data_IF_203531202180
#
_entry.id   IF_203531202180
#
_cell.length_a   1.000
_cell.length_b   1.000
_cell.length_c   1.000
_cell.angle_alpha   90.00
_cell.angle_beta   90.00
_cell.angle_gamma   90.00
#
_symmetry.space_group_name_H-M   'P 1'
#
loop_
_entity.id
_entity.type
_entity.pdbx_description
1 polymer ?
#
# COMPACT_ATOMS: atom_id res chain seq x y z
N UNK A 1 32.32 37.57 16.39
CA UNK A 1 33.07 38.73 15.91
C UNK A 1 32.63 39.71 15.93
N UNK A 2 33.42 40.94 16.15
CA UNK A 2 32.85 42.48 16.37
C UNK A 2 32.34 42.66 15.43
N UNK A 3 31.21 43.66 15.11
CA UNK A 3 30.30 44.47 14.11
C UNK A 3 30.60 45.11 13.36
N UNK A 4 32.08 45.67 13.76
CA UNK A 4 32.88 46.71 12.86
C UNK A 4 33.78 46.00 12.01
N UNK A 5 34.27 44.21 12.41
CA UNK A 5 35.08 43.91 11.75
C UNK A 5 34.07 42.76 10.30
N UNK A 6 32.66 42.74 11.05
CA UNK A 6 32.26 42.08 9.68
C UNK A 6 31.81 42.99 9.22
N UNK A 7 31.60 44.45 9.44
CA UNK A 7 31.30 45.69 8.16
C UNK A 7 31.75 45.83 7.21
N UNK A 8 33.43 45.70 7.55
CA UNK A 8 34.77 45.91 6.69
C UNK A 8 34.58 44.84 5.83
N UNK A 9 34.42 43.32 5.79
CA UNK A 9 34.03 42.46 4.81
C UNK A 9 32.63 42.57 4.17
N UNK A 10 31.81 43.10 4.63
CA UNK A 10 30.23 43.08 3.95
C UNK A 10 30.76 44.47 2.71
N UNK A 11 30.85 45.63 3.32
CA UNK A 11 31.35 46.78 2.54
C UNK A 11 32.40 46.46 1.57
N UNK A 12 33.10 45.31 1.04
CA UNK A 12 34.25 45.40 0.38
C UNK A 12 33.37 44.07 0.06
N UNK A 13 32.77 44.30 -1.81
CA UNK A 13 31.93 43.21 -2.43
C UNK A 13 32.61 42.30 -3.13
N UNK A 14 34.07 42.49 -3.21
CA UNK A 14 35.04 41.58 -3.80
C UNK A 14 35.23 39.88 -2.86
N UNK A 15 34.55 40.37 -1.78
CA UNK A 15 34.86 39.00 -0.77
C UNK A 15 33.53 38.16 -0.93
N UNK A 16 32.30 38.89 -1.44
CA UNK A 16 30.94 37.72 -1.57
C UNK A 16 31.48 36.56 -2.03
N UNK A 17 31.74 36.36 -3.65
CA UNK A 17 31.91 35.21 -4.41
C UNK A 17 33.85 34.76 -3.61
N UNK A 18 34.06 35.14 -3.03
CA UNK A 18 35.56 34.19 -2.65
C UNK A 18 34.73 33.52 -1.15
N UNK A 19 33.98 34.46 -0.23
CA UNK A 19 33.70 34.26 0.49
C UNK A 19 32.38 32.82 0.51
N UNK A 20 31.85 32.96 -0.54
CA UNK A 20 30.52 32.38 -0.76
C UNK A 20 31.22 30.78 -1.38
N UNK A 21 32.41 30.57 -2.32
CA UNK A 21 33.26 29.64 -3.01
C UNK A 21 33.18 28.68 -1.94
N UNK A 22 34.17 29.68 -0.96
CA UNK A 22 34.94 28.33 0.09
C UNK A 22 34.09 28.62 1.31
N UNK A 23 32.92 28.88 1.47
CA UNK A 23 31.35 28.49 2.06
C UNK A 23 31.05 27.03 1.65
N UNK A 24 30.97 27.11 0.28
CA UNK A 24 29.97 25.88 -0.78
C UNK A 24 31.20 24.75 -0.40
N UNK A 25 33.17 25.30 -0.71
CA UNK A 25 33.71 23.83 -0.23
C UNK A 25 33.71 23.31 0.89
N UNK A 26 33.47 24.06 2.21
CA UNK A 26 33.51 23.67 3.05
C UNK A 26 32.34 22.53 3.34
N UNK A 27 31.09 23.17 3.11
CA UNK A 27 29.88 22.49 2.99
C UNK A 27 30.12 20.98 1.89
N UNK A 28 31.10 21.04 1.32
CA UNK A 28 31.04 19.90 0.50
C UNK A 28 32.60 18.96 1.07
N UNK A 29 33.03 19.29 1.68
CA UNK A 29 34.74 18.69 2.61
C UNK A 29 34.57 18.63 3.76
N UNK A 30 33.68 19.10 4.99
CA UNK A 30 33.65 18.95 6.29
C UNK A 30 34.74 19.87 7.00
N UNK A 31 35.30 20.81 6.33
CA UNK A 31 37.05 21.22 7.17
C UNK A 31 37.18 22.33 5.98
N UNK A 32 38.15 23.38 6.69
CA UNK A 32 38.09 24.31 6.37
C UNK A 32 39.74 23.94 4.99
N UNK A 33 39.81 23.79 3.79
CA UNK A 33 40.95 23.70 2.75
C UNK A 33 40.48 23.01 1.55
N UNK A 34 41.45 22.52 0.66
CA UNK A 34 41.52 22.12 -0.98
C UNK A 34 41.30 23.75 -1.46
N UNK A 35 41.31 23.60 -2.90
CA UNK A 35 41.05 25.00 -3.73
C UNK A 35 39.61 25.11 -4.15
N UNK A 36 39.73 26.46 -4.36
CA UNK A 36 38.07 27.13 -5.10
C UNK A 36 38.87 27.34 -5.99
N UNK A 37 38.08 27.87 -7.16
CA UNK A 37 38.41 28.34 -8.77
C UNK A 37 37.17 29.31 -8.53
N UNK A 38 37.81 30.75 -9.21
CA UNK A 38 36.99 32.03 -9.45
C UNK A 38 37.61 32.00 -11.15
N UNK A 39 36.30 32.20 -11.55
CA UNK A 39 36.25 32.06 -13.18
C UNK A 39 36.06 33.98 -13.24
N UNK A 40 36.30 34.59 -14.58
CA UNK A 40 35.96 35.95 -14.89
C UNK A 40 36.00 36.82 -13.55
N UNK A 41 37.54 37.22 -12.84
CA UNK A 41 37.40 37.83 -11.71
C UNK A 41 37.02 39.73 -11.92
N UNK A 42 36.53 39.76 -10.95
CA UNK A 42 36.21 41.46 -10.84
C UNK A 42 37.40 42.10 -10.80
N UNK A 43 37.25 43.81 -10.81
CA UNK A 43 38.31 44.49 -10.32
C UNK A 43 38.72 44.79 -8.49
N UNK A 44 37.60 44.26 -8.28
CA UNK A 44 37.43 44.22 -6.43
C UNK A 44 37.45 43.09 -6.15
N UNK A 45 37.98 41.84 -6.94
CA UNK A 45 38.40 40.17 -6.26
C UNK A 45 39.80 40.42 -6.59
N UNK A 46 40.41 40.70 -7.88
CA UNK A 46 41.87 40.84 -8.36
C UNK A 46 42.64 41.72 -6.85
N UNK A 47 41.89 42.95 -6.94
CA UNK A 47 42.59 44.21 -5.36
C UNK A 47 42.62 42.83 -4.56
N UNK A 48 41.70 42.32 -3.51
CA UNK A 48 41.42 41.42 -2.39
C UNK A 48 42.40 40.24 -2.53
N UNK A 49 42.82 39.93 -3.71
CA UNK A 49 43.22 38.77 -3.84
C UNK A 49 45.07 39.02 -3.86
N UNK A 50 45.21 40.30 -4.81
CA UNK A 50 46.42 40.54 -4.39
C UNK A 50 47.12 41.03 -3.00
N UNK A 51 45.88 41.66 -2.47
CA UNK A 51 46.38 42.16 -1.14
C UNK A 51 46.52 41.13 -0.31
N UNK A 52 45.82 39.53 -0.04
CA UNK A 52 46.06 38.64 0.68
C UNK A 52 47.23 37.82 0.47
N UNK A 53 47.51 38.07 -1.00
CA UNK A 53 48.87 36.84 -1.46
C UNK A 53 49.93 37.81 -2.27
N UNK A 54 49.83 38.41 -1.41
CA UNK A 54 51.29 39.82 -1.75
C UNK A 54 51.48 39.51 -3.21
N UNK A 55 50.70 39.15 -4.38
CA UNK A 55 50.80 38.69 -5.59
C UNK A 55 49.69 39.29 -6.47
N UNK A 56 50.88 40.09 -7.81
CA UNK A 56 49.71 40.99 -8.57
C UNK A 56 48.79 39.41 -9.34
N UNK A 57 47.21 39.58 -8.95
CA UNK A 57 45.99 39.25 -9.65
C UNK A 57 45.66 40.38 -11.36
N UNK A 58 45.87 41.59 -11.32
CA UNK A 58 45.61 42.64 -11.74
C UNK A 58 44.86 41.94 -13.34
N UNK A 59 45.99 41.30 -14.37
CA UNK A 59 46.11 40.71 -15.27
C UNK A 59 45.22 39.39 -15.69
N UNK A 60 44.70 38.56 -13.99
CA UNK A 60 44.68 37.42 -14.17
C UNK A 60 43.00 37.94 -14.58
N UNK A 61 41.90 36.43 -15.57
CA UNK A 61 40.78 36.27 -15.66
C UNK A 61 40.19 35.14 -14.49
N UNK A 62 40.97 34.11 -14.15
CA UNK A 62 40.60 33.20 -12.87
C UNK A 62 41.63 33.61 -12.11
N UNK A 63 41.46 32.29 -11.11
CA UNK A 63 42.26 32.33 -9.88
C UNK A 63 42.12 30.65 -9.48
N UNK A 64 42.95 29.83 -9.00
CA UNK A 64 42.65 28.71 -7.95
C UNK A 64 43.35 29.37 -6.96
N UNK A 65 42.47 29.29 -5.90
CA UNK A 65 42.79 29.80 -4.75
C UNK A 65 42.56 28.43 -3.58
N UNK A 66 44.08 27.93 -3.10
CA UNK A 66 44.02 27.85 -1.65
C UNK A 66 43.39 27.94 -0.46
N UNK A 67 42.32 27.37 -0.03
CA UNK A 67 42.01 27.84 1.04
C UNK A 67 42.38 27.88 2.64
N UNK A 68 43.33 26.72 2.81
CA UNK A 68 44.55 26.83 4.15
C UNK A 68 45.25 28.45 3.74
N UNK A 69 45.54 28.23 2.65
CA UNK A 69 47.06 29.28 2.65
C UNK A 69 45.86 31.17 2.67
N UNK A 70 44.64 31.01 1.83
CA UNK A 70 43.84 31.96 2.25
C UNK A 70 43.55 32.40 3.79
N UNK A 71 43.12 31.10 4.24
CA UNK A 71 43.10 31.72 6.03
C UNK A 71 44.17 31.87 6.58
N UNK A 72 45.58 31.49 6.06
CA UNK A 72 46.59 31.97 7.02
C UNK A 72 47.38 33.86 6.51
N UNK A 73 46.45 34.45 5.31
CA UNK A 73 46.60 35.44 5.20
C UNK A 73 46.00 36.95 6.67
N UNK A 74 45.20 35.90 7.01
CA UNK A 74 44.75 36.51 7.85
C UNK A 74 45.57 36.91 9.45
N UNK A 75 46.31 35.99 9.93
CA UNK A 75 47.66 35.86 10.61
C UNK A 75 48.28 37.40 10.95
N UNK A 76 48.64 37.63 11.50
CA UNK A 76 49.54 39.30 12.06
C UNK A 76 48.29 40.33 11.21
N UNK A 77 47.06 40.49 11.13
CA UNK A 77 46.18 41.28 11.18
C UNK A 77 45.40 41.27 11.79
N UNK A 78 44.26 42.50 11.75
CA UNK A 78 43.62 43.07 12.98
C UNK A 78 42.39 41.46 12.81
N UNK A 79 42.10 40.61 12.74
CA UNK A 79 41.55 39.43 12.30
C UNK A 79 42.26 38.33 12.50
N UNK A 80 43.50 38.33 13.59
CA UNK A 80 43.90 36.74 13.68
C UNK A 80 43.46 36.50 14.63
N UNK A 81 42.60 37.04 15.77
CA UNK A 81 41.87 36.28 16.45
C UNK A 81 40.60 35.84 16.04
N UNK A 82 40.12 35.74 15.09
CA UNK A 82 39.44 35.26 14.51
C UNK A 82 39.64 34.03 13.21
N UNK A 83 38.98 32.46 13.65
CA UNK A 83 39.32 31.80 12.73
C UNK A 83 38.44 31.82 11.32
N UNK A 84 38.49 31.55 9.83
CA UNK A 84 38.47 31.62 8.84
C UNK A 84 36.54 31.31 8.95
N UNK A 85 36.59 29.96 9.97
CA UNK A 85 35.23 29.85 9.87
C UNK A 85 34.02 30.75 10.59
N UNK A 86 34.37 31.40 11.87
CA UNK A 86 34.33 32.36 12.44
C UNK A 86 34.22 33.76 11.82
N UNK A 87 34.49 33.94 10.66
CA UNK A 87 34.39 35.02 9.68
C UNK A 87 33.29 34.65 9.20
N UNK A 88 32.96 33.70 8.17
CA UNK A 88 31.95 32.68 7.37
C UNK A 88 31.25 33.18 8.30
N UNK A 89 30.53 32.16 9.15
CA UNK A 89 29.90 32.69 10.42
C UNK A 89 28.94 33.66 10.38
N UNK A 90 29.93 34.37 10.49
CA UNK A 90 29.51 35.94 11.09
C UNK A 90 29.00 36.66 9.66
N UNK A 91 29.83 36.57 8.61
CA UNK A 91 29.07 37.40 7.22
C UNK A 91 28.17 36.73 6.55
N UNK A 92 27.99 35.13 6.67
CA UNK A 92 26.24 34.53 6.15
C UNK A 92 25.47 34.44 7.39
N UNK A 93 25.40 34.99 8.82
CA UNK A 93 24.85 35.08 9.70
C UNK A 93 24.43 33.57 9.79
N UNK A 94 25.22 32.80 9.30
CA UNK A 94 24.55 30.79 9.60
C UNK A 94 25.93 30.33 10.03
N UNK A 95 25.23 29.07 11.09
CA UNK A 95 26.33 28.41 11.19
C UNK A 95 26.77 27.00 10.10
N UNK A 96 28.22 27.02 10.14
CA UNK A 96 28.51 26.25 8.75
C UNK A 96 29.03 24.77 9.77
N UNK A 97 28.03 24.03 8.62
CA UNK A 97 27.76 22.63 8.96
C UNK A 97 28.59 21.87 7.13
N UNK A 98 28.71 21.15 7.62
CA UNK A 98 28.98 20.07 6.17
C UNK A 98 27.84 19.30 5.66
N UNK A 99 27.76 18.60 4.37
CA UNK A 99 26.36 17.86 4.26
C UNK A 99 26.69 16.74 4.66
N UNK A 100 27.62 16.17 5.09
CA UNK A 100 27.80 15.05 6.16
C UNK A 100 27.40 15.02 7.73
N UNK A 101 27.33 16.43 8.59
CA UNK A 101 27.03 16.60 9.31
C UNK A 101 25.21 17.07 9.11
N UNK A 102 25.14 17.75 8.45
CA UNK A 102 23.52 17.56 8.37
C UNK A 102 23.01 16.45 7.51
N UNK A 103 23.29 15.93 7.06
CA UNK A 103 22.69 14.23 6.90
C UNK A 103 22.80 14.03 7.97
N UNK A 104 24.11 13.40 9.07
CA UNK A 104 24.08 13.12 10.38
C UNK A 104 22.91 13.52 11.34
N UNK A 105 22.46 15.07 11.35
CA UNK A 105 21.91 15.43 12.14
C UNK A 105 20.43 15.03 11.59
N UNK A 106 19.84 15.18 10.36
CA UNK A 106 19.01 14.74 9.91
C UNK A 106 18.61 12.99 10.19
N UNK A 107 19.46 12.17 9.87
CA UNK A 107 19.66 10.91 10.42
C UNK A 107 19.20 10.59 11.85
N UNK A 108 19.96 11.06 13.01
CA UNK A 108 19.70 11.50 13.96
C UNK A 108 18.18 12.04 14.87
N UNK A 109 17.57 12.92 14.25
CA UNK A 109 16.39 13.58 14.24
C UNK A 109 15.32 13.00 14.12
N UNK A 110 14.95 11.92 12.92
CA UNK A 110 14.40 10.63 12.57
C UNK A 110 14.49 9.93 13.25
N UNK A 111 15.85 9.27 13.94
CA UNK A 111 15.66 8.20 14.35
C UNK A 111 14.95 8.49 16.39
N UNK A 112 15.10 9.81 16.70
CA UNK A 112 14.25 10.45 17.53
C UNK A 112 13.17 10.52 17.75
N UNK A 113 12.48 10.76 16.47
CA UNK A 113 11.34 11.31 16.06
C UNK A 113 10.68 9.47 16.27
N UNK A 114 10.89 8.73 15.45
CA UNK A 114 10.03 7.66 15.92
C UNK A 114 10.68 6.85 16.96
N UNK A 115 11.76 6.42 17.44
CA UNK A 115 11.87 5.76 18.92
C UNK A 115 11.08 6.36 20.14
N UNK A 116 10.60 7.78 20.11
CA UNK A 116 9.59 8.08 20.94
C UNK A 116 8.43 7.31 20.90
N UNK A 117 7.79 6.87 19.80
CA UNK A 117 6.78 6.54 19.57
C UNK A 117 6.85 5.25 19.79
N UNK A 118 8.17 4.62 19.65
CA UNK A 118 8.20 3.31 20.24
C UNK A 118 8.79 2.93 21.83
N UNK A 119 8.82 4.25 22.11
CA UNK A 119 8.69 3.99 23.89
C UNK A 119 7.45 4.27 24.49
N UNK A 120 6.52 5.27 24.11
CA UNK A 120 5.18 5.66 24.17
C UNK A 120 4.52 4.14 23.96
N UNK A 121 4.20 3.86 23.08
CA UNK A 121 3.79 2.57 22.93
C UNK A 121 4.18 1.26 23.06
N UNK A 122 5.07 1.03 23.72
CA UNK A 122 5.79 -0.08 24.08
C UNK A 122 4.70 -1.00 24.63
N UNK A 123 4.71 -2.46 24.33
CA UNK A 123 3.79 -3.30 25.40
C UNK A 123 2.52 -3.36 24.76
N UNK A 124 2.08 -2.28 23.42
CA UNK A 124 0.85 -1.88 22.94
C UNK A 124 0.75 -3.12 21.62
N UNK A 125 -0.37 -3.11 21.57
CA UNK A 125 -1.14 -4.05 20.04
C UNK A 125 -0.09 -3.42 18.79
N UNK A 126 -0.34 -2.19 18.94
CA UNK A 126 0.22 -1.56 17.24
C UNK A 126 1.92 -1.43 17.79
N UNK A 127 2.75 -1.53 18.52
CA UNK A 127 4.20 -1.68 18.90
C UNK A 127 4.45 -2.38 17.89
N UNK A 128 4.00 -3.45 17.36
CA UNK A 128 4.98 -4.22 16.10
C UNK A 128 4.49 -3.75 14.78
N UNK A 129 3.28 -2.96 14.41
CA UNK A 129 3.69 -2.03 13.38
C UNK A 129 4.62 -0.75 13.55
N UNK A 130 4.54 -0.05 14.41
CA UNK A 130 5.47 0.97 14.77
C UNK A 130 7.17 0.34 14.69
N UNK A 131 7.48 -0.83 15.10
CA UNK A 131 8.68 -1.60 15.06
C UNK A 131 9.33 -2.11 13.60
N UNK A 132 7.97 -2.26 12.62
CA UNK A 132 8.34 -2.52 11.51
C UNK A 132 8.09 -1.32 10.54
N UNK A 133 7.85 -0.30 10.75
CA UNK A 133 8.56 1.15 10.67
C UNK A 133 9.98 1.42 10.64
N UNK A 134 10.29 1.20 11.79
CA UNK A 134 11.80 1.34 12.29
C UNK A 134 12.68 0.78 11.59
N UNK A 135 12.04 -0.87 11.43
CA UNK A 135 13.21 -1.40 10.68
C UNK A 135 13.08 -1.26 8.73
N UNK A 136 12.08 -0.32 8.63
CA UNK A 136 11.85 -0.13 7.11
C UNK A 136 11.39 -1.55 6.31
N UNK A 137 10.34 -2.06 7.48
CA UNK A 137 9.35 -3.43 6.63
C UNK A 137 7.81 -3.64 6.64
N UNK A 138 7.49 -2.02 7.38
CA UNK A 138 6.15 -2.11 6.96
C UNK A 138 5.93 -1.73 5.64
N UNK A 139 4.21 -2.10 5.34
CA UNK A 139 3.78 -2.22 4.01
C UNK A 139 3.75 -0.42 4.34
N UNK A 140 3.85 0.60 3.33
CA UNK A 140 4.13 1.91 2.81
C UNK A 140 5.35 2.83 3.78
N UNK A 141 5.88 1.86 4.07
CA UNK A 141 6.67 2.68 4.83
C UNK A 141 7.36 3.69 3.77
N UNK A 142 8.06 3.82 2.58
CA UNK A 142 8.61 4.80 2.06
C UNK A 142 7.39 5.92 2.00
N UNK A 143 6.01 6.40 2.36
CA UNK A 143 5.01 7.12 2.06
C UNK A 143 5.27 7.67 3.48
N UNK A 144 5.47 6.83 4.95
CA UNK A 144 5.85 7.11 5.97
C UNK A 144 6.99 8.36 6.10
N UNK A 145 7.83 7.59 5.36
CA UNK A 145 9.20 8.75 5.39
C UNK A 145 9.36 9.97 4.60
N UNK A 146 8.44 9.88 3.32
CA UNK A 146 8.16 11.05 2.55
C UNK A 146 7.50 11.99 3.08
N UNK A 147 6.60 11.20 4.15
CA UNK A 147 5.41 12.61 4.75
C UNK A 147 6.33 13.04 5.85
N UNK A 148 7.46 12.67 6.51
CA UNK A 148 8.41 13.07 7.46
C UNK A 148 8.84 14.17 7.24
N UNK A 149 9.33 14.21 5.78
CA UNK A 149 9.99 15.08 4.70
C UNK A 149 9.16 15.98 4.75
N UNK A 150 7.64 16.04 4.18
CA UNK A 150 7.11 17.31 3.65
C UNK A 150 6.51 17.77 4.84
N UNK A 151 5.70 17.51 5.76
CA UNK A 151 4.64 17.31 6.95
C UNK A 151 4.95 17.04 8.19
N UNK A 152 5.75 16.21 8.96
CA UNK A 152 6.02 16.26 10.21
C UNK A 152 5.12 16.09 11.38
N UNK A 153 4.20 17.45 11.56
CA UNK A 153 3.31 17.68 12.39
C UNK A 153 1.55 16.51 12.06
N UNK A 154 1.27 16.43 10.87
CA UNK A 154 0.38 15.95 10.73
C UNK A 154 0.91 14.17 9.89
N UNK A 155 1.98 13.85 10.23
CA UNK A 155 2.40 12.44 9.90
C UNK A 155 2.11 12.25 11.57
N UNK A 156 3.08 13.23 12.47
CA UNK A 156 2.70 12.85 13.81
C UNK A 156 1.36 12.45 14.74
N UNK A 157 0.63 13.16 14.12
CA UNK A 157 -1.03 12.85 14.32
C UNK A 157 -1.40 12.05 14.13
N UNK A 158 -1.06 11.28 12.83
CA UNK A 158 -2.00 10.23 12.00
C UNK A 158 -1.20 8.87 12.37
N UNK A 159 0.00 9.05 12.98
CA UNK A 159 0.58 7.88 13.46
C UNK A 159 0.24 7.64 14.97
N UNK A 160 -0.33 8.58 15.59
CA UNK A 160 -1.20 8.47 17.32
C UNK A 160 -2.38 7.74 17.15
N UNK A 161 -3.16 8.46 15.69
CA UNK A 161 -4.78 8.06 15.07
C UNK A 161 -4.56 6.36 14.97
N UNK A 162 -3.42 6.41 13.96
CA UNK A 162 -3.48 4.41 13.72
C UNK A 162 -2.91 3.56 14.77
N UNK A 163 -2.04 4.11 15.78
CA UNK A 163 -1.74 3.47 16.77
C UNK A 163 -2.99 3.22 17.78
N UNK A 164 -3.79 4.52 17.88
CA UNK A 164 -5.30 4.38 18.64
C UNK A 164 -5.80 3.02 17.88
N UNK A 165 -6.18 3.50 17.09
CA UNK A 165 -7.20 2.57 16.14
C UNK A 165 -6.72 1.26 16.16
N UNK A 166 -5.35 0.65 16.16
CA UNK A 166 -4.75 -0.58 15.94
C UNK A 166 -5.09 -1.26 17.43
N UNK A 167 -4.76 -0.69 18.75
CA UNK A 167 -4.82 -1.13 19.71
C UNK A 167 -6.53 -1.12 20.17
N UNK A 168 -7.58 -0.63 19.69
CA UNK A 168 -8.96 -0.78 19.29
C UNK A 168 -9.41 -1.55 18.70
N UNK A 169 -9.34 -2.55 18.06
CA UNK A 169 -9.59 -2.75 16.47
C UNK A 169 -11.00 -3.84 17.71
N UNK A 170 -12.09 -3.87 16.40
CA UNK A 170 -13.54 -4.61 17.28
C UNK A 170 -13.42 -6.51 17.43
N UNK A 171 -12.13 -6.77 16.34
CA UNK A 171 -12.32 -8.21 16.53
C UNK A 171 -11.10 -8.55 17.76
N UNK A 172 -10.70 -7.56 18.56
CA UNK A 172 -10.44 -8.03 19.85
C UNK A 172 -11.25 -8.08 20.95
N UNK A 173 -12.54 -7.92 20.83
CA UNK A 173 -13.45 -7.98 21.75
C UNK A 173 -14.48 -9.36 20.54
N UNK A 174 -14.46 -9.18 19.62
CA UNK A 174 -15.25 -10.12 19.06
C UNK A 174 -16.24 -9.70 18.39
N UNK A 175 -16.38 -8.21 18.26
CA UNK A 175 -17.19 -7.01 17.73
C UNK A 175 -16.68 -7.15 16.35
N UNK A 176 -18.08 -5.66 15.97
CA UNK A 176 -17.73 -5.47 14.52
C UNK A 176 -18.19 -3.88 15.18
N UNK A 177 -17.76 -3.14 13.87
CA UNK A 177 -17.99 -1.50 13.55
C UNK A 177 -17.83 -0.85 12.17
N UNK A 178 -19.14 -0.22 12.30
CA UNK A 178 -18.93 0.59 10.94
C UNK A 178 -17.43 1.29 10.81
N UNK A 179 -17.20 0.98 9.59
CA UNK A 179 -15.79 2.39 9.30
C UNK A 179 -16.47 3.83 9.89
N UNK A 180 -17.04 4.84 9.29
CA UNK A 180 -17.45 5.76 10.11
C UNK A 180 -17.80 6.23 11.60
N UNK A 181 -18.47 5.16 12.25
CA UNK A 181 -18.36 4.74 13.66
C UNK A 181 -17.03 4.64 14.44
N UNK A 182 -16.37 3.76 13.57
CA UNK A 182 -15.10 3.33 14.27
C UNK A 182 -14.09 4.47 14.13
N UNK A 183 -13.90 5.65 13.03
CA UNK A 183 -13.09 6.53 12.88
C UNK A 183 -13.83 7.90 14.07
N UNK A 184 -14.96 7.92 13.71
CA UNK A 184 -15.42 8.76 14.53
C UNK A 184 -15.16 8.76 16.59
N UNK A 185 -14.90 7.26 16.63
CA UNK A 185 -14.47 7.42 18.19
C UNK A 185 -12.90 7.43 18.09
N UNK A 186 -12.00 7.10 17.22
CA UNK A 186 -10.72 7.14 17.15
C UNK A 186 -10.44 8.72 16.86
N UNK A 187 -10.60 9.20 15.77
CA UNK A 187 -10.25 10.71 15.13
C UNK A 187 -11.28 11.86 15.57
N UNK A 188 -12.17 11.82 15.94
CA UNK A 188 -13.32 12.61 16.00
C UNK A 188 -13.76 12.94 14.93
N UNK A 189 -13.88 11.97 13.98
CA UNK A 189 -13.88 12.52 12.43
C UNK A 189 -14.81 11.26 11.28
N UNK A 190 -16.04 10.92 11.35
CA UNK A 190 -16.32 9.60 10.59
C UNK A 190 -16.10 9.25 9.41
N UNK A 191 -14.81 10.67 8.85
CA UNK A 191 -13.89 10.28 7.54
C UNK A 191 -12.66 10.38 8.16
N UNK A 192 -12.26 10.02 9.21
CA UNK A 192 -10.90 10.29 9.24
C UNK A 192 -10.33 8.87 8.99
N UNK A 193 -10.92 7.78 8.63
CA UNK A 193 -9.86 6.33 7.98
C UNK A 193 -10.65 6.16 6.52
N UNK A 194 -11.21 7.04 5.81
CA UNK A 194 -12.09 7.05 4.64
C UNK A 194 -10.07 6.41 3.98
N UNK A 195 -10.42 5.97 3.06
CA UNK A 195 -9.24 4.63 1.98
C UNK A 195 -8.70 5.90 1.03
N UNK A 196 -9.27 6.83 0.73
CA UNK A 196 -8.42 8.09 -0.09
C UNK A 196 -7.79 8.97 1.18
N UNK A 197 -7.87 8.68 1.84
CA UNK A 197 -7.28 10.19 2.93
C UNK A 197 -5.90 9.64 3.23
N UNK A 198 -4.81 10.42 3.79
CA UNK A 198 -3.57 10.37 3.76
C UNK A 198 -3.37 9.22 5.27
N UNK A 199 -4.31 9.61 6.13
CA UNK A 199 -4.59 9.06 7.41
C UNK A 199 -5.10 7.31 7.24
N UNK A 200 -6.36 7.54 6.59
CA UNK A 200 -6.79 5.97 5.93
C UNK A 200 -5.41 5.49 5.42
N UNK A 201 -5.37 5.46 4.31
CA UNK A 201 -3.89 4.79 3.39
C UNK A 201 -3.15 3.96 4.19
N UNK A 202 -2.59 4.73 5.58
CA UNK A 202 -1.86 4.68 6.64
C UNK A 202 -2.40 3.54 7.07
N UNK A 203 -3.50 3.53 7.79
CA UNK A 203 -4.05 2.62 8.52
C UNK A 203 -4.26 1.20 7.85
N UNK A 204 -4.37 1.59 6.55
CA UNK A 204 -4.62 0.09 5.74
C UNK A 204 -3.28 -0.57 5.29
N UNK A 205 -2.39 0.12 5.15
CA UNK A 205 -1.10 -0.06 5.30
C UNK A 205 -0.92 -0.63 6.54
N UNK A 206 -0.91 0.09 7.73
CA UNK A 206 -0.70 -0.92 9.03
C UNK A 206 -1.44 -2.03 9.35
N UNK A 207 -2.37 -1.95 9.01
CA UNK A 207 -3.57 -3.31 8.84
C UNK A 207 -2.88 -4.36 8.38
N UNK A 208 -2.26 -4.39 6.77
CA UNK A 208 -1.72 -5.13 6.28
C UNK A 208 -0.41 -5.46 6.67
N UNK A 209 0.43 -4.56 7.10
CA UNK A 209 1.54 -5.21 8.42
C UNK A 209 1.49 -5.54 9.21
N UNK A 210 0.00 -5.55 10.64
CA UNK A 210 -0.29 -6.82 11.13
C UNK A 210 -0.91 -7.64 11.25
N UNK A 211 -1.55 -8.41 10.06
CA UNK A 211 -2.29 -8.85 9.73
C UNK A 211 -1.31 -9.94 8.37
N UNK A 212 -0.24 -9.87 8.24
CA UNK A 212 1.06 -10.48 7.54
C UNK A 212 0.21 -10.55 5.95
N UNK A 213 -0.38 -9.19 5.55
CA UNK A 213 -0.85 -9.38 4.27
C UNK A 213 0.21 -8.86 3.32
N UNK A 214 0.23 -9.05 1.96
CA UNK A 214 0.78 -7.86 0.99
C UNK A 214 0.30 -6.60 0.98
N UNK A 215 0.49 -5.58 0.01
CA UNK A 215 0.14 -4.63 -0.48
C UNK A 215 -1.58 -4.98 -0.65
N UNK A 216 -2.52 -4.48 -0.10
CA UNK A 216 -3.56 -4.22 -1.03
C UNK A 216 -3.75 -3.19 -2.02
N UNK A 217 -4.74 -3.69 -3.20
CA UNK A 217 -4.80 -3.37 -4.64
C UNK A 217 -6.14 -2.63 -4.87
N UNK A 218 -7.08 -3.32 -4.39
CA UNK A 218 -8.13 -3.04 -4.90
C UNK A 218 -9.15 -3.13 -3.72
N UNK A 219 -10.51 -2.39 -3.92
CA UNK A 219 -11.81 -2.11 -2.83
C UNK A 219 -12.19 -3.12 -2.22
N UNK A 220 -12.12 -4.84 -2.99
CA UNK A 220 -12.19 -6.07 -2.37
C UNK A 220 -11.43 -6.54 -1.39
N UNK A 221 -10.49 -6.63 -1.40
CA UNK A 221 -9.04 -6.85 -0.47
C UNK A 221 -9.13 -5.78 0.05
N UNK A 222 -9.47 -4.37 0.47
CA UNK A 222 -9.55 -3.48 1.18
C UNK A 222 -10.54 -3.96 2.34
N UNK A 223 -11.58 -4.16 1.63
CA UNK A 223 -12.53 -4.49 2.33
C UNK A 223 -12.30 -5.86 3.07
N UNK A 224 -11.84 -7.14 2.62
CA UNK A 224 -11.38 -7.99 3.53
C UNK A 224 -10.88 -7.42 4.65
N UNK A 225 -9.85 -6.81 4.27
CA UNK A 225 -8.41 -6.79 5.34
C UNK A 225 -9.39 -5.61 6.21
N UNK A 226 -9.96 -4.63 6.70
CA UNK A 226 -11.59 -3.97 7.60
C UNK A 226 -11.65 -4.77 7.82
N UNK A 227 -12.73 -6.28 7.43
CA UNK A 227 -13.36 -7.35 7.96
C UNK A 227 -12.98 -7.90 8.89
N UNK A 228 -11.40 -8.37 8.85
CA UNK A 228 -10.76 -9.07 9.41
C UNK A 228 -10.39 -8.43 10.65
N UNK A 229 -10.06 -6.82 10.60
CA UNK A 229 -10.28 -6.49 11.65
C UNK A 229 -11.33 -5.87 12.70
N UNK A 230 -12.62 -6.42 12.38
CA UNK A 230 -14.08 -6.05 12.97
C UNK A 230 -14.23 -4.78 12.33
N UNK A 231 -14.25 -4.32 11.25
CA UNK A 231 -14.16 -3.29 10.90
C UNK A 231 -15.02 -3.07 9.53
N UNK A 232 -16.21 -2.89 8.99
CA UNK A 232 -17.13 -3.37 7.93
C UNK A 232 -17.55 -2.04 7.07
N UNK A 233 -16.85 -1.56 6.06
CA UNK A 233 -16.94 -0.46 5.09
C UNK A 233 -18.71 -0.74 4.47
N UNK A 234 -19.15 -1.51 3.92
CA UNK A 234 -20.48 -0.96 3.17
C UNK A 234 -21.18 -2.49 3.34
N UNK A 235 -22.13 -2.87 4.16
CA UNK A 235 -22.85 -3.70 4.25
C UNK A 235 -24.21 -4.07 3.39
N UNK A 236 -24.97 -3.29 2.74
CA UNK A 236 -25.97 -3.11 2.11
C UNK A 236 -25.67 -3.48 0.53
N UNK A 237 -24.64 -3.01 0.10
CA UNK A 237 -24.64 -2.28 -1.56
C UNK A 237 -23.46 -4.27 -1.66
N UNK A 238 -22.80 -4.76 -0.56
CA UNK A 238 -21.81 -5.93 -0.85
C UNK A 238 -22.93 -7.25 -0.43
N UNK A 239 -23.41 -7.40 -1.37
CA UNK A 239 -24.04 -8.72 -1.73
C UNK A 239 -24.19 -9.84 -2.23
N UNK A 240 -24.31 -10.87 -2.14
CA UNK A 240 -23.91 -12.29 -2.83
C UNK A 240 -25.75 -12.84 -3.14
N UNK A 241 -25.81 -13.64 -4.59
CA UNK A 241 -26.82 -14.02 -4.95
C UNK A 241 -26.54 -15.36 -4.98
N UNK A 242 -27.49 -16.07 -4.81
CA UNK A 242 -27.97 -17.81 -3.88
C UNK A 242 -28.73 -18.27 -4.15
N UNK A 243 -28.84 -19.43 -4.35
CA UNK A 243 -30.11 -20.46 -4.74
C UNK A 243 -30.00 -21.43 -3.90
N UNK A 244 -31.20 -22.43 -3.19
CA UNK A 244 -30.95 -23.75 -2.82
C UNK A 244 -29.90 -24.08 -1.78
N UNK A 245 -29.74 -22.65 -0.71
CA UNK A 245 -29.22 -23.31 0.41
C UNK A 245 -29.71 -22.23 1.52
N UNK A 246 -29.85 -23.74 2.77
CA UNK A 246 -30.24 -23.08 4.35
C UNK A 246 -29.50 -21.88 5.41
N UNK A 247 -29.76 -21.32 5.83
CA UNK A 247 -28.83 -20.69 7.05
C UNK A 247 -29.53 -20.93 8.59
N UNK A 248 -28.56 -20.55 9.32
CA UNK A 248 -29.11 -20.74 10.61
C UNK A 248 -28.54 -19.65 11.79
N UNK A 249 -29.08 -19.65 12.40
CA UNK A 249 -28.85 -18.47 14.06
C UNK A 249 -29.01 -18.96 14.69
N UNK A 250 -28.38 -19.58 16.09
CA UNK A 250 -28.66 -20.01 17.25
C UNK A 250 -29.52 -21.60 16.91
N UNK A 251 -29.31 -21.69 16.22
CA UNK A 251 -29.66 -23.23 15.43
C UNK A 251 -30.98 -23.20 15.25
N UNK A 252 -31.53 -22.21 14.54
CA UNK A 252 -33.31 -22.28 14.10
C UNK A 252 -32.47 -21.43 12.74
N UNK A 253 -33.48 -22.60 12.19
CA UNK A 253 -33.15 -22.49 10.63
C UNK A 253 -34.61 -20.50 10.45
N UNK A 254 -33.27 -20.11 9.77
CA UNK A 254 -34.03 -18.66 9.05
C UNK A 254 -35.01 -18.55 8.41
N UNK A 255 -36.25 -18.13 8.12
CA UNK A 255 -37.60 -18.61 7.89
C UNK A 255 -37.28 -17.89 6.39
N UNK A 256 -36.38 -16.85 6.02
CA UNK A 256 -36.56 -16.29 4.66
C UNK A 256 -35.79 -17.26 3.66
N UNK A 257 -34.34 -18.11 4.33
CA UNK A 257 -33.79 -18.90 3.70
C UNK A 257 -34.44 -20.11 3.09
N UNK A 258 -35.25 -20.61 4.72
CA UNK A 258 -36.02 -21.94 4.25
C UNK A 258 -37.31 -21.71 3.52
N UNK A 259 -37.98 -20.11 3.33
CA UNK A 259 -39.02 -19.89 2.41
C UNK A 259 -38.63 -20.06 0.69
N UNK A 260 -37.54 -19.18 0.91
CA UNK A 260 -36.54 -19.17 -0.70
C UNK A 260 -36.19 -20.79 -1.13
N UNK A 261 -36.03 -21.43 -0.62
CA UNK A 261 -35.44 -23.38 -0.62
C UNK A 261 -36.75 -23.93 -1.14
N UNK A 262 -37.81 -23.80 0.07
CA UNK A 262 -38.81 -24.59 -0.26
C UNK A 262 -40.33 -23.80 -1.74
N UNK A 263 -39.72 -22.48 -1.97
CA UNK A 263 -40.21 -22.11 -3.08
C UNK A 263 -38.91 -22.22 -4.60
N UNK A 264 -38.09 -22.82 -4.39
CA UNK A 264 -36.75 -22.55 -5.25
C UNK A 264 -36.57 -21.12 -5.81
N UNK A 265 -36.75 -20.31 -4.86
CA UNK A 265 -36.15 -18.88 -5.23
C UNK A 265 -35.15 -17.84 -5.07
N UNK A 266 -34.49 -17.65 -6.14
CA UNK A 266 -33.07 -16.90 -5.44
C UNK A 266 -33.21 -15.71 -4.96
N UNK A 267 -32.51 -15.53 -3.77
CA UNK A 267 -32.23 -14.25 -3.11
C UNK A 267 -30.83 -13.61 -3.24
N UNK A 268 -31.41 -12.17 -3.05
CA UNK A 268 -29.83 -11.44 -3.00
C UNK A 268 -29.70 -11.15 -1.64
N UNK A 269 -28.23 -11.74 -0.88
CA UNK A 269 -28.39 -11.55 0.52
C UNK A 269 -27.29 -10.27 0.52
N UNK A 270 -27.35 -9.07 1.70
CA UNK A 270 -26.41 -8.58 2.21
C UNK A 270 -25.86 -8.83 3.04
N UNK A 271 -24.75 -8.43 2.75
CA UNK A 271 -23.31 -9.10 3.86
C UNK A 271 -24.28 -8.56 5.50
N UNK A 272 -24.69 -7.60 5.57
CA UNK A 272 -25.35 -7.31 7.02
C UNK A 272 -26.32 -8.21 7.15
N UNK A 273 -27.46 -9.24 6.53
CA UNK A 273 -27.67 -10.44 7.01
C UNK A 273 -27.32 -11.67 7.26
N UNK A 274 -25.80 -11.64 6.23
CA UNK A 274 -25.35 -12.69 6.40
C UNK A 274 -24.49 -12.66 7.32
N UNK A 275 -23.95 -11.78 8.09
CA UNK A 275 -23.31 -11.73 9.39
C UNK A 275 -23.43 -11.78 10.53
N UNK A 276 -25.52 -12.20 10.37
CA UNK A 276 -26.14 -12.29 11.56
C UNK A 276 -26.63 -14.00 11.67
N UNK A 277 -25.91 -14.45 10.60
CA UNK A 277 -26.09 -15.71 10.30
C UNK A 277 -24.58 -16.52 11.37
N UNK A 278 -25.01 -17.67 11.70
CA UNK A 278 -23.75 -18.60 12.22
C UNK A 278 -23.49 -19.61 11.42
N UNK A 279 -24.17 -20.07 10.93
CA UNK A 279 -23.51 -20.64 9.27
C UNK A 279 -25.15 -20.63 8.69
N UNK A 280 -23.92 -21.28 7.52
CA UNK A 280 -24.97 -21.49 6.10
C UNK A 280 -24.46 -22.85 5.44
N UNK A 281 -25.45 -23.69 5.16
CA UNK A 281 -25.56 -25.48 4.65
C UNK A 281 -25.86 -25.34 3.37
N UNK A 282 -25.20 -26.06 2.80
CA UNK A 282 -25.53 -27.25 1.39
C UNK A 282 -26.48 -28.05 2.05
N UNK A 283 -27.72 -28.28 1.53
CA UNK A 283 -28.33 -29.54 2.25
C UNK A 283 -27.88 -30.64 1.19
N UNK A 284 -27.23 -30.66 -0.33
CA UNK A 284 -26.48 -31.71 -1.08
C UNK A 284 -25.18 -31.70 -0.20
N UNK A 285 -24.45 -30.92 0.53
CA UNK A 285 -22.91 -30.73 0.85
C UNK A 285 -22.32 -30.39 -0.29
N UNK A 286 -22.75 -30.29 -1.88
CA UNK A 286 -22.25 -28.96 -2.53
C UNK A 286 -22.69 -27.86 -2.78
N UNK A 287 -22.17 -27.37 -3.45
CA UNK A 287 -22.19 -25.67 -3.92
C UNK A 287 -21.86 -25.37 -5.34
N UNK A 288 -22.77 -25.07 -6.47
CA UNK A 288 -22.10 -24.53 -7.44
C UNK A 288 -21.98 -22.74 -7.49
N UNK A 289 -20.43 -22.68 -7.68
CA UNK A 289 -20.35 -20.96 -7.92
C UNK A 289 -20.01 -20.91 -9.45
N UNK A 290 -21.27 -20.23 -10.17
CA UNK A 290 -20.48 -19.77 -11.30
C UNK A 290 -20.45 -18.09 -11.34
N UNK A 291 -19.23 -17.72 -12.10
CA UNK A 291 -18.82 -16.22 -12.21
C UNK A 291 -19.45 -15.38 -13.29
N UNK A 292 -20.67 -16.07 -13.92
CA UNK A 292 -21.20 -14.94 -14.68
C UNK A 292 -22.61 -15.25 -14.41
N UNK A 293 -23.33 -13.84 -14.44
CA UNK A 293 -24.45 -13.56 -13.85
C UNK A 293 -25.46 -14.33 -15.05
N UNK A 294 -25.23 -14.21 -16.26
CA UNK A 294 -26.34 -15.11 -17.26
C UNK A 294 -26.06 -16.15 -17.29
N UNK A 295 -25.01 -16.95 -16.67
CA UNK A 295 -24.55 -18.50 -16.81
C UNK A 295 -25.71 -18.98 -15.62
N UNK A 296 -25.31 -18.10 -14.47
CA UNK A 296 -26.25 -18.50 -13.14
C UNK A 296 -27.34 -18.38 -13.32
N UNK A 297 -28.29 -17.28 -13.86
CA UNK A 297 -29.78 -17.35 -14.16
C UNK A 297 -30.36 -18.23 -15.43
N UNK A 298 -29.18 -18.89 -16.14
CA UNK A 298 -29.92 -19.44 -17.54
C UNK A 298 -30.08 -21.15 -16.52
N UNK A 299 -28.98 -21.09 -15.75
CA UNK A 299 -28.79 -22.67 -14.88
C UNK A 299 -30.21 -22.78 -13.94
N UNK A 300 -30.05 -21.44 -12.99
CA UNK A 300 -31.81 -21.36 -12.53
C UNK A 300 -33.00 -21.92 -13.78
N UNK A 301 -33.04 -21.23 -14.77
CA UNK A 301 -33.86 -21.44 -15.71
C UNK A 301 -34.38 -23.04 -15.79
N UNK A 302 -33.33 -23.74 -16.36
CA UNK A 302 -33.24 -25.17 -16.46
C UNK A 302 -33.31 -25.91 -15.34
N UNK A 303 -33.45 -26.01 -14.10
CA UNK A 303 -33.56 -26.48 -13.10
C UNK A 303 -34.36 -26.41 -11.84
N UNK A 304 -35.57 -27.20 -12.22
CA UNK A 304 -36.65 -26.22 -11.49
C UNK A 304 -36.98 -26.83 -10.30
N UNK A 305 -35.73 -27.40 -9.71
CA UNK A 305 -35.95 -28.16 -8.06
C UNK A 305 -34.38 -27.05 -7.23
N UNK A 306 -34.62 -27.57 -5.78
CA UNK A 306 -33.50 -26.61 -5.10
C UNK A 306 -31.92 -27.21 -5.47
N UNK A 307 -31.41 -26.43 -6.37
CA UNK A 307 -29.71 -26.79 -6.43
C UNK A 307 -29.10 -25.50 -5.54
N UNK A 308 -28.32 -26.00 -4.73
CA UNK A 308 -26.90 -24.86 -4.62
C UNK A 308 -26.54 -24.47 -5.95
N UNK A 309 -26.83 -22.99 -5.33
CA UNK A 309 -26.33 -22.51 -6.58
C UNK A 309 -25.86 -20.69 -5.79
N UNK A 310 -24.41 -19.87 -6.60
CA UNK A 310 -24.61 -18.90 -5.86
C UNK A 310 -23.59 -17.80 -7.24
N UNK A 311 -23.82 -16.79 -7.30
CA UNK A 311 -23.60 -16.03 -8.53
C UNK A 311 -22.13 -15.31 -7.71
N UNK A 312 -20.96 -15.28 -8.69
CA UNK A 312 -19.84 -14.79 -7.89
C UNK A 312 -19.52 -13.57 -8.54
N UNK A 313 -20.59 -12.98 -9.23
CA UNK A 313 -20.07 -11.23 -10.38
C UNK A 313 -18.67 -11.26 -10.64
N UNK A 314 -17.85 -12.02 -11.27
CA UNK A 314 -16.58 -11.42 -11.77
C UNK A 314 -15.90 -11.51 -10.46
N UNK A 315 -14.89 -10.52 -9.65
CA UNK A 315 -14.32 -10.42 -8.49
C UNK A 315 -15.16 -10.63 -7.26
N UNK A 316 -14.70 -11.64 -6.33
CA UNK A 316 -15.30 -12.52 -5.55
C UNK A 316 -15.31 -10.95 -3.97
N UNK A 317 -16.24 -10.80 -4.23
CA UNK A 317 -17.16 -9.21 -3.05
C UNK A 317 -16.87 -10.16 -1.71
N UNK A 318 -16.46 -9.18 -0.96
CA UNK A 318 -16.30 -9.97 0.61
C UNK A 318 -18.06 -10.88 1.21
N UNK A 319 -19.07 -10.24 0.53
CA UNK A 319 -20.15 -11.22 0.96
C UNK A 319 -20.44 -12.49 0.06
N UNK A 320 -19.84 -12.87 -1.25
CA UNK A 320 -18.91 -14.06 -1.42
C UNK A 320 -18.10 -14.76 -0.31
N UNK A 321 -17.12 -14.48 0.03
CA UNK A 321 -16.08 -15.08 0.83
C UNK A 321 -16.08 -15.63 2.31
N UNK A 322 -17.56 -14.40 2.59
CA UNK A 322 -18.17 -15.00 3.96
C UNK A 322 -19.30 -15.94 3.82
N UNK A 323 -19.70 -15.86 3.10
CA UNK A 323 -20.75 -17.16 2.20
C UNK A 323 -20.14 -18.45 2.50
N UNK A 324 -18.87 -18.31 1.76
CA UNK A 324 -18.20 -19.57 0.86
C UNK A 324 -17.06 -19.58 2.42
N UNK A 325 -16.65 -19.55 3.21
CA UNK A 325 -15.97 -19.58 4.29
C UNK A 325 -17.28 -20.37 5.53
N UNK A 326 -18.68 -19.30 5.47
CA UNK A 326 -19.49 -20.46 6.25
C UNK A 326 -19.74 -21.85 5.76
N UNK A 327 -19.87 -22.30 4.37
CA UNK A 327 -20.53 -23.20 3.57
C UNK A 327 -19.07 -24.30 3.65
N UNK A 328 -17.04 -23.89 3.39
CA UNK A 328 -16.38 -24.73 3.89
C UNK A 328 -16.57 -25.01 5.57
N UNK A 329 -16.84 -24.49 6.30
CA UNK A 329 -16.51 -24.66 7.45
C UNK A 329 -17.69 -25.70 8.14
N UNK A 330 -19.03 -25.60 7.32
CA UNK A 330 -19.86 -26.96 7.41
C UNK A 330 -19.96 -28.11 6.73
N UNK A 331 -18.75 -28.39 6.15
CA UNK A 331 -18.18 -29.50 5.28
C UNK A 331 -19.09 -29.29 4.12
N UNK A 332 -19.23 -28.29 3.23
CA UNK A 332 -19.41 -28.32 1.81
C UNK A 332 -18.42 -28.37 0.66
N UNK A 333 -18.54 -29.01 -0.59
CA UNK A 333 -17.92 -29.01 -1.36
C UNK A 333 -18.07 -27.94 -2.58
N UNK A 334 -17.09 -27.21 -2.53
CA UNK A 334 -17.35 -25.87 -3.68
C UNK A 334 -16.91 -26.28 -4.94
N UNK A 335 -17.66 -25.86 -6.08
CA UNK A 335 -17.57 -26.35 -7.65
C UNK A 335 -17.59 -25.06 -7.94
N UNK A 336 -16.48 -24.83 -8.73
CA UNK A 336 -16.36 -23.61 -9.54
C UNK A 336 -16.23 -23.52 -11.02
N UNK A 337 -16.83 -22.94 -11.40
CA UNK A 337 -16.62 -22.73 -12.71
C UNK A 337 -16.92 -20.97 -13.41
N UNK A 338 -15.33 -20.29 -14.24
CA UNK A 338 -15.94 -19.33 -14.57
C UNK A 338 -15.34 -19.00 -16.50
N UNK A 339 -15.42 -17.73 -16.60
CA UNK A 339 -14.86 -17.32 -17.80
C UNK A 339 -13.28 -17.89 -17.92
N UNK A 340 -12.70 -18.09 -19.22
CA UNK A 340 -11.38 -18.13 -19.71
C UNK A 340 -10.76 -17.28 -19.67
N UNK A 341 -10.43 -16.22 -19.04
CA UNK A 341 -9.50 -14.95 -19.19
C UNK A 341 -8.41 -14.88 -17.92
N UNK A 342 -7.16 -14.22 -18.24
CA UNK A 342 -6.41 -14.26 -17.10
C UNK A 342 -7.12 -14.01 -15.80
N UNK A 343 -7.81 -13.10 -15.54
CA UNK A 343 -9.13 -12.78 -14.45
C UNK A 343 -9.28 -13.45 -13.91
N UNK A 344 -10.24 -14.61 -14.75
CA UNK A 344 -10.67 -15.68 -14.30
C UNK A 344 -10.11 -16.69 -13.23
N UNK A 345 -9.07 -16.94 -13.99
CA UNK A 345 -8.00 -17.79 -13.76
C UNK A 345 -7.49 -17.59 -12.95
N UNK A 346 -7.26 -16.08 -12.21
CA UNK A 346 -6.82 -15.50 -11.16
C UNK A 346 -7.66 -15.65 -10.01
N UNK A 347 -9.12 -16.02 -10.37
CA UNK A 347 -9.98 -15.91 -9.02
C UNK A 347 -9.91 -17.25 -9.05
N UNK A 348 -10.04 -18.09 -9.49
CA UNK A 348 -10.01 -19.83 -9.32
C UNK A 348 -9.12 -19.86 -8.65
N UNK A 349 -7.90 -19.23 -8.80
CA UNK A 349 -6.70 -19.65 -8.48
C UNK A 349 -6.46 -19.30 -6.84
N UNK A 350 -7.35 -18.12 -6.08
CA UNK A 350 -6.80 -17.79 -5.22
C UNK A 350 -8.03 -18.27 -4.51
N UNK A 351 -9.13 -18.86 -5.15
CA UNK A 351 -10.24 -19.31 -4.08
C UNK A 351 -10.10 -21.19 -3.77
N UNK A 352 -9.02 -21.66 -4.69
CA UNK A 352 -8.37 -23.15 -4.80
C UNK A 352 -7.97 -22.80 -3.38
N UNK A 353 -7.12 -21.27 -3.41
CA UNK A 353 -5.75 -21.81 -2.32
C UNK A 353 -6.53 -21.47 -1.20
N UNK A 354 -7.82 -20.89 -1.29
CA UNK A 354 -8.50 -20.07 0.18
C UNK A 354 -9.24 -21.49 0.66
N UNK A 355 -9.52 -22.64 -0.07
CA UNK A 355 -10.48 -23.87 -0.15
C UNK A 355 -9.89 -25.04 -0.47
N UNK A 356 -8.50 -25.84 -0.66
CA UNK A 356 -7.92 -26.22 -1.05
C UNK A 356 -8.48 -27.67 -0.79
N UNK A 357 -9.04 -27.93 0.41
CA UNK A 357 -9.26 -29.79 0.49
C UNK A 357 -10.86 -29.65 -0.10
N UNK A 358 -11.69 -28.94 -0.56
CA UNK A 358 -13.22 -29.02 -0.96
C UNK A 358 -13.43 -28.20 -2.12
N UNK A 359 -12.23 -27.59 -2.90
CA UNK A 359 -12.65 -26.41 -3.74
C UNK A 359 -11.61 -27.29 -4.99
N UNK A 360 -13.30 -27.47 -5.70
CA UNK A 360 -13.63 -28.03 -7.17
C UNK A 360 -13.41 -27.47 -8.63
N UNK A 361 -12.54 -27.75 -9.42
CA UNK A 361 -12.99 -26.74 -11.08
C UNK A 361 -13.89 -27.66 -11.46
N UNK A 362 -15.16 -26.80 -11.70
CA UNK A 362 -16.29 -27.01 -12.60
C UNK A 362 -16.25 -26.67 -13.94
N UNK A 363 -15.53 -27.59 -15.35
CA UNK A 363 -15.77 -27.00 -16.54
C UNK A 363 -14.57 -26.24 -16.33
N UNK A 364 -13.20 -26.55 -16.45
CA UNK A 364 -12.08 -25.80 -16.21
C UNK A 364 -11.34 -26.10 -16.56
N UNK A 365 -10.94 -27.13 -17.81
CA UNK A 365 -10.09 -27.91 -18.24
C UNK A 365 -9.52 -27.19 -19.55
N UNK A 366 -9.00 -27.90 -20.24
CA UNK A 366 -7.91 -27.25 -21.89
C UNK A 366 -8.76 -27.66 -23.10
N UNK A 367 -9.69 -28.77 -22.51
CA UNK A 367 -10.84 -29.11 -23.41
C UNK A 367 -12.52 -28.78 -23.02
N UNK A 368 -12.50 -27.70 -22.40
CA UNK A 368 -13.90 -26.73 -22.02
C UNK A 368 -13.19 -25.47 -22.36
N UNK A 369 -11.71 -25.18 -22.44
CA UNK A 369 -11.28 -24.12 -23.12
C UNK A 369 -11.55 -23.94 -24.20
N UNK A 370 -10.61 -25.03 -24.88
CA UNK A 370 -11.39 -25.11 -26.61
C UNK A 370 -12.96 -25.24 -26.98
N UNK A 371 -13.44 -25.24 -26.05
CA UNK A 371 -14.87 -25.56 -26.85
C UNK A 371 -15.53 -23.95 -26.53
N UNK A 372 -15.28 -23.53 -25.53
CA UNK A 372 -15.12 -21.97 -25.03
C UNK A 372 -14.20 -20.82 -25.54
N UNK A 373 -13.75 -21.21 -26.52
CA UNK A 373 -13.10 -19.94 -27.21
C UNK A 373 -13.92 -19.14 -27.97
N UNK A 374 -13.17 -18.00 -28.02
CA UNK A 374 -13.93 -16.64 -28.42
C UNK A 374 -12.86 -15.77 -29.80
N UNK A 375 -13.01 -15.20 -30.41
CA UNK A 375 -12.38 -14.53 -31.48
C UNK A 375 -11.90 -12.92 -30.43
N UNK A 376 -11.80 -13.14 -29.09
CA UNK A 376 -11.68 -11.89 -28.44
C UNK A 376 -9.96 -12.09 -27.98
N UNK A 377 -9.31 -11.59 -28.86
CA UNK A 377 -7.85 -11.58 -28.46
C UNK A 377 -7.42 -10.88 -26.87
N UNK A 378 -6.30 -11.34 -26.32
CA UNK A 378 -5.92 -11.16 -25.08
C UNK A 378 -4.17 -10.52 -25.50
N UNK A 379 -4.41 -9.00 -24.36
CA UNK A 379 -3.08 -8.63 -24.77
C UNK A 379 -1.83 -8.86 -23.70
N UNK A 380 -0.57 -9.08 -24.20
CA UNK A 380 0.57 -9.70 -24.04
C UNK A 380 0.68 -9.15 -22.15
N UNK A 381 0.02 -7.81 -21.55
CA UNK A 381 0.24 -7.07 -20.66
C UNK A 381 -0.97 -8.11 -19.28
N UNK A 382 -1.75 -8.84 -20.44
CA UNK A 382 -2.69 -9.79 -19.41
C UNK A 382 -2.55 -10.74 -19.22
N UNK A 383 -2.11 -11.67 -20.43
CA UNK A 383 -1.01 -12.82 -20.42
C UNK A 383 0.26 -12.92 -19.51
N UNK A 384 0.38 -12.07 -18.87
CA UNK A 384 1.57 -12.04 -17.64
C UNK A 384 1.24 -11.99 -16.81
N UNK A 385 -0.31 -12.45 -16.15
CA UNK A 385 -0.71 -12.67 -14.84
C UNK A 385 -1.08 -14.26 -14.63
N UNK A 386 -0.81 -14.60 -15.81
CA UNK A 386 -1.28 -15.97 -15.47
C UNK A 386 0.34 -17.13 -15.22
N UNK A 387 1.87 -15.94 -15.14
CA UNK A 387 3.09 -16.82 -14.66
C UNK A 387 3.02 -16.93 -13.30
N UNK A 388 1.56 -16.14 -12.42
CA UNK A 388 1.78 -16.54 -11.02
C UNK A 388 0.69 -17.65 -10.85
N UNK A 389 0.45 -18.15 -11.52
CA UNK A 389 -0.23 -19.83 -11.21
C UNK A 389 0.75 -20.91 -11.08
N UNK A 390 0.36 -20.99 -10.39
CA UNK A 390 1.22 -22.49 -9.00
C UNK A 390 0.91 -23.33 -9.23
N UNK A 391 -0.88 -23.43 -9.37
CA UNK A 391 -1.82 -24.76 -9.13
C UNK A 391 -1.40 -25.74 -10.75
N UNK A 392 -1.58 -27.18 -10.23
CA UNK A 392 -0.97 -28.00 -11.15
C UNK A 392 -2.53 -27.85 -11.72
N UNK A 393 -3.12 -28.01 -10.94
CA UNK A 393 -5.18 -28.44 -12.11
C UNK A 393 -4.84 -27.16 -13.36
N UNK A 394 -4.58 -26.08 -12.83
CA UNK A 394 -4.64 -24.72 -13.78
C UNK A 394 -4.11 -24.65 -14.64
N UNK A 395 -2.46 -24.88 -14.30
CA UNK A 395 -1.04 -24.70 -15.60
C UNK A 395 -1.55 -25.10 -16.67
N UNK A 396 -2.06 -26.38 -17.17
CA UNK A 396 -2.17 -26.37 -18.67
C UNK A 396 -3.23 -25.64 -19.33
N UNK A 397 -3.94 -25.35 -18.76
CA UNK A 397 -5.23 -24.19 -18.84
C UNK A 397 -4.25 -22.93 -19.50
N UNK A 398 -3.65 -22.17 -18.65
CA UNK A 398 -2.63 -20.90 -18.39
C UNK A 398 -1.75 -21.79 -19.54
N UNK A 399 -0.96 -21.70 -20.03
CA UNK A 399 -0.09 -22.36 -20.60
C UNK A 399 -0.60 -22.45 -22.46
N UNK A 400 -2.05 -23.36 -22.41
CA UNK A 400 -2.52 -23.15 -23.66
C UNK A 400 -3.30 -21.81 -23.82
N UNK A 401 -3.56 -20.57 -23.24
CA UNK A 401 -4.38 -19.86 -23.52
C UNK A 401 -3.00 -19.04 -23.23
N UNK A 402 -1.66 -19.01 -23.37
CA UNK A 402 -0.80 -18.27 -23.44
C UNK A 402 -0.17 -18.32 -24.70
N UNK A 403 -0.36 -19.81 -25.32
CA UNK A 403 -0.26 -20.57 -26.67
C UNK A 403 -1.46 -19.42 -27.69
N UNK A 404 -2.26 -19.39 -27.48
CA UNK A 404 -3.87 -18.72 -28.18
C UNK A 404 -3.85 -17.76 -28.16
N UNK A 405 -3.99 -16.89 -26.94
CA UNK A 405 -4.05 -15.56 -26.78
C UNK A 405 -4.97 -15.04 -26.99
N UNK A 406 -6.13 -16.12 -26.62
CA UNK A 406 -7.55 -15.76 -27.14
C UNK A 406 -8.18 -16.24 -25.88
N UNK A 407 -9.45 -15.32 -25.56
CA UNK A 407 -10.19 -15.39 -24.39
C UNK A 407 -11.66 -16.62 -24.80
N UNK A 408 -11.98 -17.25 -23.50
CA UNK A 408 -13.07 -18.36 -23.75
C UNK A 408 -13.91 -17.78 -22.79
N UNK A 409 -15.32 -17.62 -23.01
CA UNK A 409 -16.61 -17.57 -22.60
C UNK A 409 -17.59 -18.48 -21.89
N UNK A 410 -17.61 -18.53 -20.86
CA UNK A 410 -18.48 -19.50 -19.90
C UNK A 410 -20.17 -19.93 -20.59
N UNK A 411 -20.64 -18.78 -21.31
CA UNK A 411 -21.73 -19.29 -21.72
C UNK A 411 -21.46 -19.88 -23.22
N UNK A 412 -20.39 -20.15 -23.53
CA UNK A 412 -19.97 -21.22 -24.80
C UNK A 412 -20.26 -23.04 -24.39
N UNK A 413 -20.06 -22.84 -23.03
CA UNK A 413 -20.03 -24.46 -22.50
C UNK A 413 -21.22 -24.57 -20.91
N UNK A 414 -22.38 -23.44 -21.75
CA UNK A 414 -23.50 -23.55 -20.58
C UNK A 414 -24.33 -24.83 -20.83
N UNK A 415 -24.59 -25.60 -21.90
CA UNK A 415 -25.11 -26.63 -21.62
C UNK A 415 -24.36 -27.82 -21.35
N UNK A 416 -23.20 -28.11 -20.97
CA UNK A 416 -22.19 -28.98 -20.74
C UNK A 416 -22.34 -28.56 -18.95
N UNK A 417 -21.99 -27.48 -18.28
CA UNK A 417 -22.34 -26.86 -17.00
C UNK A 417 -23.59 -27.52 -16.70
N UNK A 418 -25.05 -27.41 -17.11
CA UNK A 418 -25.89 -27.67 -17.00
C UNK A 418 -26.32 -28.97 -16.63
N UNK A 419 -25.57 -29.84 -17.61
CA UNK A 419 -25.65 -31.46 -16.84
C UNK A 419 -25.10 -31.66 -16.20
N UNK A 420 -23.97 -31.42 -15.89
CA UNK A 420 -23.25 -31.28 -14.68
C UNK A 420 -23.65 -31.47 -13.32
N UNK A 421 -24.34 -30.25 -13.05
CA UNK A 421 -25.05 -29.62 -12.37
C UNK A 421 -26.34 -30.32 -11.67
N UNK A 422 -26.93 -30.96 -13.01
CA UNK A 422 -27.83 -31.79 -12.47
C UNK A 422 -27.44 -33.58 -12.61
N UNK A 423 -26.40 -33.86 -12.84
CA UNK A 423 -25.93 -35.29 -12.22
C UNK A 423 -25.48 -35.16 -11.17
N UNK A 424 -24.91 -34.16 -10.64
CA UNK A 424 -23.56 -33.88 -9.38
C UNK A 424 -24.86 -33.45 -8.19
N UNK A 425 -26.24 -32.91 -8.22
CA UNK A 425 -26.82 -32.52 -7.25
C UNK A 425 -27.67 -33.67 -6.45
#
# INVERSE_FOLDING_TARGET
MKAEDIDFFKRNKGYERIFKAIRDKYKSIGRIGGVIKLDDLTDSEKEILSNHFKKDFSKRKSANIDVNKFAATFLNTRFEEYSLIDILESYFDEKLTSKKDDMYQYANEKEKFFNRFLSDYEGTKCWQWLKSIYDNKAVGVRTINQRYDSDRTLLERDIKYVCDALNRLPVYEGKKLRLPVFSSHITRDPHGFDVNTDCGKMFINALSTIFGVEEVKNSEEIAELFYRAGIVIDEISNFVTLKGLLAYSADKCNKVFKAAYECNEVLQVPLYNLSEMDRVESPSKKVFVLENPGVFLSVCDFIKKPVPLVCAYGQPRLSLLVLLDMLYKSGTDIYYSGDFDPEGIQIAHRLFKRYPERFHFLRYDVKDYIKALSDKTLTESRLKMLDKIDIAQLKPLADKMKILKRAGYQELILDDIIKDVLSMN
#
